data_IF_399472320365
#
_entry.id   IF_399472320365
#
_cell.length_a   1.000
_cell.length_b   1.000
_cell.length_c   1.000
_cell.angle_alpha   90.00
_cell.angle_beta   90.00
_cell.angle_gamma   90.00
#
_symmetry.space_group_name_H-M   'P 1'
#
loop_
_entity.id
_entity.type
_entity.pdbx_description
1 polymer ?
#
# COMPACT_ATOMS: atom_id res chain seq x y z
N UNK A 1 -31.48 -54.78 27.26
CA UNK A 1 -31.03 -53.75 28.60
C UNK A 1 -30.16 -53.31 28.16
N UNK A 2 -30.64 -51.59 27.93
CA UNK A 2 -29.85 -50.68 27.84
C UNK A 2 -28.48 -50.24 28.18
N UNK A 3 -27.47 -50.33 27.81
CA UNK A 3 -26.47 -50.21 28.38
C UNK A 3 -26.05 -48.58 28.47
N UNK A 4 -26.54 -47.79 28.92
CA UNK A 4 -26.41 -46.25 29.61
C UNK A 4 -25.42 -46.28 30.04
N UNK A 5 -23.76 -45.79 29.38
CA UNK A 5 -22.70 -45.36 30.70
C UNK A 5 -22.63 -44.27 31.89
N UNK A 6 -22.26 -44.63 32.60
CA UNK A 6 -22.69 -43.28 33.93
C UNK A 6 -21.79 -42.52 33.84
N UNK A 7 -22.32 -41.20 34.12
CA UNK A 7 -22.36 -39.62 33.19
C UNK A 7 -21.17 -39.70 34.29
N UNK A 8 -20.06 -38.56 33.25
CA UNK A 8 -18.65 -38.28 33.23
C UNK A 8 -17.51 -39.36 32.94
N UNK A 9 -18.06 -39.74 32.02
CA UNK A 9 -16.88 -41.07 31.43
C UNK A 9 -17.53 -40.91 29.83
N UNK A 10 -16.06 -40.77 28.70
CA UNK A 10 -16.50 -40.76 27.12
C UNK A 10 -16.77 -42.15 27.35
N UNK A 11 -17.87 -42.58 27.04
CA UNK A 11 -18.31 -43.66 26.24
C UNK A 11 -17.93 -43.91 25.13
N UNK A 12 -16.88 -44.72 24.61
CA UNK A 12 -16.59 -44.87 22.96
C UNK A 12 -17.30 -46.21 22.40
N UNK A 13 -18.45 -46.00 21.85
CA UNK A 13 -18.98 -47.24 21.03
C UNK A 13 -18.23 -47.01 19.82
N UNK A 14 -18.47 -48.21 19.25
CA UNK A 14 -17.44 -48.29 17.85
C UNK A 14 -18.31 -47.43 16.66
N UNK A 15 -19.44 -47.00 16.97
CA UNK A 15 -20.24 -46.24 15.86
C UNK A 15 -19.27 -44.70 16.27
N UNK A 16 -19.25 -44.16 17.58
CA UNK A 16 -18.79 -42.73 17.45
C UNK A 16 -17.10 -42.93 17.04
N UNK A 17 -16.23 -43.71 17.34
CA UNK A 17 -15.41 -43.56 16.54
C UNK A 17 -15.01 -43.37 15.40
N UNK A 18 -16.03 -44.06 14.53
CA UNK A 18 -16.05 -44.55 13.62
C UNK A 18 -16.91 -42.68 12.52
N UNK A 19 -17.66 -42.52 13.20
CA UNK A 19 -18.44 -40.93 12.97
C UNK A 19 -17.13 -40.00 13.31
N UNK A 20 -16.28 -40.06 14.15
CA UNK A 20 -14.67 -39.17 14.89
C UNK A 20 -13.96 -39.02 13.46
N UNK A 21 -14.02 -40.44 13.01
CA UNK A 21 -12.85 -40.93 12.05
C UNK A 21 -13.19 -40.69 10.45
N UNK A 22 -14.48 -40.40 9.82
CA UNK A 22 -14.89 -39.73 8.70
C UNK A 22 -14.46 -38.44 8.94
N UNK A 23 -15.13 -37.63 10.31
CA UNK A 23 -14.94 -36.43 10.01
C UNK A 23 -13.12 -35.97 10.19
N UNK A 24 -12.31 -36.89 10.40
CA UNK A 24 -11.03 -36.14 10.64
C UNK A 24 -10.80 -36.52 9.01
N UNK A 25 -10.97 -37.35 8.54
CA UNK A 25 -10.72 -38.05 7.05
C UNK A 25 -11.45 -36.44 5.83
N UNK A 26 -12.74 -36.17 6.50
CA UNK A 26 -13.26 -35.22 5.69
C UNK A 26 -12.32 -33.95 5.65
N UNK A 27 -11.63 -33.74 6.87
CA UNK A 27 -10.91 -32.43 7.00
C UNK A 27 -9.58 -32.67 6.31
N UNK A 28 -8.91 -33.79 6.51
CA UNK A 28 -7.38 -33.90 5.88
C UNK A 28 -7.68 -33.58 4.38
N UNK A 29 -8.79 -34.17 3.85
CA UNK A 29 -9.09 -33.74 2.54
C UNK A 29 -9.79 -32.47 1.71
N UNK A 30 -10.21 -31.69 2.78
CA UNK A 30 -10.21 -30.53 2.67
C UNK A 30 -9.45 -29.77 2.53
N UNK A 31 -8.61 -30.10 3.68
CA UNK A 31 -7.13 -29.03 3.46
C UNK A 31 -6.19 -29.24 2.09
N UNK A 32 -6.18 -30.95 1.83
CA UNK A 32 -5.57 -31.11 0.39
C UNK A 32 -6.11 -29.96 -0.40
N UNK A 33 -7.12 -30.09 -1.02
CA UNK A 33 -7.72 -29.37 -1.60
C UNK A 33 -7.48 -28.01 -1.84
N UNK A 34 -7.14 -27.29 -0.77
CA UNK A 34 -7.07 -25.90 -0.17
C UNK A 34 -5.45 -25.51 -0.55
N UNK A 35 -4.81 -26.51 0.03
CA UNK A 35 -3.27 -26.86 -0.21
C UNK A 35 -3.09 -26.59 -2.02
N UNK A 36 -3.75 -27.36 -2.84
CA UNK A 36 -3.68 -27.36 -4.16
C UNK A 36 -3.97 -26.68 -4.92
N UNK A 37 -4.95 -25.36 -4.20
CA UNK A 37 -5.42 -24.10 -5.10
C UNK A 37 -4.51 -23.26 -4.96
N UNK A 38 -3.97 -23.59 -3.78
CA UNK A 38 -2.69 -22.32 -3.25
C UNK A 38 -1.33 -22.89 -4.18
N UNK A 39 -1.32 -23.48 -4.93
CA UNK A 39 -0.12 -24.08 -5.54
C UNK A 39 -0.31 -24.14 -7.08
N UNK A 40 -1.30 -23.54 -7.33
CA UNK A 40 -2.09 -23.09 -8.72
C UNK A 40 -1.82 -21.36 -8.65
N UNK A 41 -1.81 -20.50 -8.00
CA UNK A 41 -1.39 -19.37 -7.91
C UNK A 41 0.44 -18.68 -8.09
N UNK A 42 0.94 -19.28 -8.98
CA UNK A 42 1.98 -18.91 -9.56
C UNK A 42 1.71 -18.78 -10.95
N UNK A 43 1.87 -17.69 -11.43
CA UNK A 43 2.40 -17.05 -12.97
C UNK A 43 1.92 -17.93 -13.97
N UNK A 44 0.02 -17.80 -14.50
CA UNK A 44 -0.31 -17.63 -15.70
C UNK A 44 -0.02 -16.59 -16.63
N UNK A 45 1.23 -16.33 -17.21
CA UNK A 45 1.46 -15.18 -18.37
C UNK A 45 1.29 -15.97 -19.37
N UNK A 46 0.07 -16.14 -19.78
CA UNK A 46 -0.39 -17.25 -21.09
C UNK A 46 -0.51 -16.04 -22.17
N UNK A 47 0.83 -15.94 -22.88
CA UNK A 47 0.94 -15.27 -24.31
C UNK A 47 0.29 -16.80 -25.41
N UNK A 48 -0.90 -16.44 -25.22
CA UNK A 48 -1.62 -16.91 -26.21
C UNK A 48 -0.83 -17.75 -27.89
N UNK A 49 -0.38 -18.57 -28.18
CA UNK A 49 0.04 -19.04 -29.36
C UNK A 49 -1.51 -19.91 -29.69
N UNK A 50 -1.80 -19.26 -30.80
CA UNK A 50 -2.65 -20.30 -32.05
C UNK A 50 -2.65 -18.75 -33.30
N UNK A 51 -2.76 -19.74 -34.43
CA UNK A 51 -2.65 -18.71 -35.63
C UNK A 51 -2.27 -16.96 -35.79
N UNK A 52 -0.98 -17.04 -36.11
CA UNK A 52 -0.77 -16.24 -37.21
C UNK A 52 -0.69 -16.47 -38.24
N UNK A 53 -1.42 -16.89 -39.14
CA UNK A 53 -1.11 -16.56 -40.53
C UNK A 53 -0.89 -15.15 -41.01
N UNK A 54 -0.15 -14.76 -41.27
CA UNK A 54 -0.23 -13.19 -42.04
C UNK A 54 -1.37 -12.45 -42.26
N UNK A 55 -1.07 -11.59 -41.64
CA UNK A 55 -1.72 -10.10 -42.36
C UNK A 55 -1.07 -8.86 -41.64
N UNK A 56 -0.42 -8.71 -42.81
CA UNK A 56 0.68 -7.70 -43.35
C UNK A 56 0.05 -6.60 -42.45
N UNK A 57 0.68 -5.89 -41.19
CA UNK A 57 0.25 -4.64 -41.33
C UNK A 57 1.14 -3.67 -42.06
N UNK A 58 -0.29 -3.29 -43.20
CA UNK A 58 0.42 -2.70 -44.11
C UNK A 58 0.62 -1.08 -43.41
N UNK A 59 1.42 -0.88 -43.36
CA UNK A 59 1.90 0.75 -43.32
C UNK A 59 1.57 1.49 -44.43
N UNK A 60 -0.02 1.61 -44.82
CA UNK A 60 -0.57 2.70 -45.71
C UNK A 60 -0.26 3.96 -44.82
N UNK A 61 0.56 4.52 -45.22
CA UNK A 61 0.24 6.26 -45.52
C UNK A 61 -0.49 6.40 -46.63
N UNK A 62 -1.56 6.03 -46.79
CA UNK A 62 -2.95 6.31 -47.53
C UNK A 62 -2.88 7.82 -47.14
N UNK A 63 -2.98 8.64 -48.16
CA UNK A 63 -3.43 9.89 -48.42
C UNK A 63 -4.88 9.87 -49.49
N UNK A 64 -5.57 9.24 -48.49
CA UNK A 64 -7.20 8.96 -49.13
C UNK A 64 -7.67 10.81 -49.81
N UNK A 65 -7.85 10.68 -50.93
CA UNK A 65 -8.54 11.95 -51.15
C UNK A 65 -9.85 12.53 -50.86
N UNK A 66 -10.34 13.39 -50.45
CA UNK A 66 -11.57 13.77 -49.83
C UNK A 66 -12.47 13.45 -50.69
N UNK A 67 -13.68 12.49 -50.57
CA UNK A 67 -14.77 12.31 -50.72
C UNK A 67 -15.90 11.87 -49.98
N UNK A 68 -16.71 12.95 -49.30
CA UNK A 68 -18.04 12.71 -48.25
C UNK A 68 -18.01 11.58 -47.36
N UNK A 69 -18.23 12.42 -46.21
CA UNK A 69 -18.62 11.73 -44.97
C UNK A 69 -17.45 10.87 -44.23
N UNK A 70 -16.81 11.86 -43.92
CA UNK A 70 -15.49 11.27 -42.81
C UNK A 70 -15.83 11.21 -41.44
N UNK A 71 -16.49 10.64 -40.36
CA UNK A 71 -16.14 10.56 -39.33
C UNK A 71 -15.34 9.76 -39.17
N UNK A 72 -14.33 9.65 -38.93
CA UNK A 72 -13.23 8.61 -38.36
C UNK A 72 -13.47 8.04 -37.25
N UNK A 73 -13.46 6.95 -36.58
CA UNK A 73 -14.05 5.97 -35.60
C UNK A 73 -12.86 5.70 -35.11
N UNK A 74 -11.43 6.28 -35.21
CA UNK A 74 -10.29 6.82 -34.55
C UNK A 74 -10.24 7.27 -33.32
N UNK A 75 -10.29 6.42 -32.08
CA UNK A 75 -10.45 6.56 -30.37
C UNK A 75 -9.41 8.73 -30.17
N UNK A 76 -8.72 8.54 -31.08
CA UNK A 76 -7.83 9.70 -30.76
C UNK A 76 -8.31 11.08 -31.95
N UNK A 77 -8.67 11.45 -32.95
CA UNK A 77 -9.92 11.99 -33.18
C UNK A 77 -11.07 12.85 -32.96
N UNK A 78 -10.73 13.77 -32.24
CA UNK A 78 -11.43 14.33 -31.03
C UNK A 78 -12.05 15.55 -32.15
N UNK A 79 -11.75 15.88 -33.15
CA UNK A 79 -12.10 16.97 -33.84
C UNK A 79 -13.05 16.29 -34.75
N UNK A 80 -12.89 14.72 -34.99
CA UNK A 80 -13.90 14.22 -36.00
C UNK A 80 -15.33 13.15 -35.34
N UNK A 81 -15.22 13.63 -34.14
CA UNK A 81 -15.39 12.42 -33.03
C UNK A 81 -16.84 13.37 -33.03
N UNK A 82 -18.55 13.06 -32.61
CA UNK A 82 -19.43 13.71 -32.09
C UNK A 82 -20.25 13.44 -31.00
N UNK A 83 -19.22 12.28 -30.70
CA UNK A 83 -20.02 11.74 -29.21
C UNK A 83 -18.30 11.77 -28.07
N UNK A 84 -17.13 12.59 -29.10
CA UNK A 84 -15.97 12.73 -28.14
C UNK A 84 -17.10 14.04 -26.99
N UNK A 85 -16.22 14.65 -25.85
CA UNK A 85 -16.45 15.49 -25.57
C UNK A 85 -15.54 16.82 -25.54
N UNK A 86 -15.85 17.85 -25.63
CA UNK A 86 -14.62 19.14 -25.98
C UNK A 86 -14.05 19.27 -25.22
N UNK A 87 -13.07 18.86 -24.17
CA UNK A 87 -12.04 19.05 -23.06
C UNK A 87 -10.97 19.79 -23.95
N UNK A 88 -10.62 20.58 -23.07
CA UNK A 88 -9.23 21.55 -23.28
C UNK A 88 -7.77 20.44 -23.04
N UNK A 89 -7.50 20.24 -23.69
CA UNK A 89 -5.94 18.63 -23.30
C UNK A 89 -5.01 20.23 -22.70
N UNK A 90 -4.96 20.01 -22.03
CA UNK A 90 -3.41 21.30 -21.07
C UNK A 90 -2.46 20.61 -21.41
N UNK A 91 -2.07 19.05 -21.79
CA UNK A 91 -0.92 17.94 -21.72
C UNK A 91 0.31 18.55 -22.53
N UNK A 92 1.19 19.40 -21.65
CA UNK A 92 2.98 19.48 -22.45
C UNK A 92 3.24 18.59 -23.62
N UNK A 93 2.49 17.03 -23.03
CA UNK A 93 3.23 15.76 -23.77
C UNK A 93 2.09 14.96 -24.40
N UNK A 94 1.49 15.94 -25.47
CA UNK A 94 0.52 14.83 -26.55
C UNK A 94 1.62 13.80 -27.20
N UNK A 95 1.71 13.12 -26.58
CA UNK A 95 2.40 11.55 -27.21
C UNK A 95 1.06 10.28 -27.36
N UNK A 96 0.85 10.31 -28.40
CA UNK A 96 -0.11 8.85 -28.45
C UNK A 96 0.65 7.67 -29.46
N UNK A 97 2.12 8.46 -29.84
CA UNK A 97 3.19 7.76 -30.09
C UNK A 97 4.69 7.70 -29.63
N UNK A 98 4.47 8.25 -28.15
CA UNK A 98 6.03 7.68 -27.59
C UNK A 98 6.25 6.28 -27.24
N UNK A 99 7.10 5.82 -27.50
CA UNK A 99 7.93 4.48 -27.34
C UNK A 99 8.68 4.65 -25.93
N UNK A 100 8.87 5.70 -25.34
CA UNK A 100 9.42 6.04 -24.34
C UNK A 100 8.70 5.45 -23.01
N UNK A 101 9.14 5.54 -21.72
CA UNK A 101 8.85 4.85 -20.28
C UNK A 101 7.46 6.22 -20.46
N UNK A 102 5.77 5.42 -20.07
CA UNK A 102 4.90 5.85 -19.91
C UNK A 102 5.03 5.94 -18.47
N UNK A 103 5.04 7.34 -17.97
CA UNK A 103 4.94 7.99 -16.88
C UNK A 103 3.33 7.94 -16.02
N UNK A 104 2.76 7.12 -14.83
CA UNK A 104 1.59 7.17 -14.78
C UNK A 104 0.84 8.34 -14.12
N UNK A 105 -0.19 8.43 -14.15
CA UNK A 105 -0.89 9.20 -14.31
C UNK A 105 -1.71 9.31 -12.55
N UNK A 106 -1.10 10.02 -11.95
CA UNK A 106 -1.26 10.61 -10.41
C UNK A 106 -0.51 9.71 -9.54
N UNK A 107 0.97 9.79 -9.92
CA UNK A 107 2.59 9.49 -9.34
C UNK A 107 2.63 11.03 -8.21
N UNK A 108 2.49 11.18 -7.24
CA UNK A 108 3.13 12.38 -6.32
C UNK A 108 4.33 12.32 -6.62
N UNK A 109 4.14 13.68 -7.25
CA UNK A 109 5.68 14.09 -7.90
C UNK A 109 6.61 15.03 -6.71
N UNK A 110 6.27 15.31 -6.06
CA UNK A 110 6.77 16.38 -4.63
C UNK A 110 6.81 15.47 -3.13
N UNK A 111 5.90 14.57 -2.72
CA UNK A 111 5.70 14.10 -2.00
C UNK A 111 6.98 12.49 -2.04
N UNK A 112 7.55 12.01 -1.09
CA UNK A 112 8.32 10.72 -0.68
C UNK A 112 6.99 9.66 0.07
N UNK A 113 6.44 8.76 -0.22
CA UNK A 113 5.86 7.66 0.12
C UNK A 113 6.68 7.24 0.86
N UNK A 114 7.32 7.23 2.44
CA UNK A 114 8.00 6.25 2.98
C UNK A 114 6.96 5.99 4.59
N UNK A 115 7.32 4.57 4.88
CA UNK A 115 6.67 4.28 6.01
C UNK A 115 7.19 5.08 6.86
N UNK A 116 6.39 5.23 8.48
CA UNK A 116 6.98 5.68 9.41
C UNK A 116 8.01 4.33 9.91
N UNK A 117 8.91 5.31 11.20
CA UNK A 117 9.83 4.32 11.28
C UNK A 117 10.37 5.06 13.17
N UNK A 118 10.66 4.57 13.77
CA UNK A 118 10.95 4.91 15.29
C UNK A 118 12.17 5.46 14.65
N UNK A 119 12.46 7.06 15.04
CA UNK A 119 13.29 7.95 14.65
C UNK A 119 14.35 8.61 15.99
N UNK A 120 13.09 8.21 17.29
CA UNK A 120 13.79 8.36 18.73
C UNK A 120 12.53 8.17 20.03
N UNK A 121 12.79 8.78 20.63
CA UNK A 121 11.83 8.65 22.03
C UNK A 121 12.03 9.90 22.63
N UNK A 122 10.47 10.08 23.12
CA UNK A 122 10.40 11.31 23.71
C UNK A 122 10.08 11.18 25.34
N UNK A 123 10.94 11.73 26.17
CA UNK A 123 10.83 11.75 27.53
C UNK A 123 9.88 13.53 28.21
N UNK A 124 9.07 12.76 28.56
CA UNK A 124 8.12 14.03 29.89
C UNK A 124 8.58 15.38 30.30
N UNK A 125 8.65 16.42 30.40
CA UNK A 125 9.49 16.91 31.23
C UNK A 125 8.57 17.75 31.96
N UNK A 126 7.93 17.14 32.45
CA UNK A 126 6.73 17.73 33.43
C UNK A 126 5.78 16.77 33.61
N UNK A 127 6.04 16.16 35.00
CA UNK A 127 5.42 15.22 35.97
C UNK A 127 6.33 13.83 36.14
N UNK A 128 4.99 12.64 36.17
CA UNK A 128 5.87 11.37 36.26
C UNK A 128 6.69 10.89 34.91
N UNK A 129 7.93 10.03 34.97
CA UNK A 129 8.42 9.72 34.08
C UNK A 129 7.97 8.88 32.83
N UNK A 130 7.38 9.06 32.09
CA UNK A 130 6.87 8.41 30.87
C UNK A 130 7.99 8.94 29.86
N UNK A 131 8.24 7.80 29.20
CA UNK A 131 8.82 7.67 27.97
C UNK A 131 7.96 6.87 26.59
N UNK A 132 7.83 7.58 25.81
CA UNK A 132 7.21 7.24 24.53
C UNK A 132 7.78 7.00 23.36
N UNK A 133 7.47 6.50 22.21
CA UNK A 133 8.33 6.07 20.99
C UNK A 133 7.80 7.52 20.22
N UNK A 134 9.02 8.03 19.57
CA UNK A 134 8.86 9.18 18.25
C UNK A 134 9.06 8.34 17.11
N UNK A 135 7.59 8.37 16.37
CA UNK A 135 7.81 8.06 14.80
C UNK A 135 7.80 8.74 13.75
N UNK A 136 8.49 8.69 12.95
CA UNK A 136 8.62 9.78 12.01
C UNK A 136 8.46 9.19 10.53
N UNK A 137 8.17 9.82 9.66
CA UNK A 137 8.48 10.13 8.24
C UNK A 137 8.72 11.11 7.43
N UNK A 138 9.36 10.94 6.27
CA UNK A 138 9.62 12.53 5.27
C UNK A 138 8.56 12.43 4.41
N UNK A 139 7.70 13.80 4.57
CA UNK A 139 6.60 14.37 4.04
C UNK A 139 7.64 15.24 2.14
N UNK A 140 7.72 15.44 1.84
CA UNK A 140 8.78 16.24 1.35
C UNK A 140 10.17 16.86 2.09
N UNK A 141 10.96 15.93 0.84
CA UNK A 141 12.23 16.02 0.99
C UNK A 141 13.14 17.63 0.43
N UNK A 142 12.52 18.01 0.15
CA UNK A 142 13.45 19.61 -0.59
C UNK A 142 12.94 20.31 0.63
N UNK A 143 11.68 20.28 1.36
CA UNK A 143 11.31 21.57 2.17
C UNK A 143 11.72 21.19 3.59
N UNK A 144 12.31 19.71 3.76
CA UNK A 144 13.02 18.83 5.24
C UNK A 144 11.49 18.62 5.55
N UNK A 145 10.39 18.70 5.18
CA UNK A 145 8.75 18.29 5.80
C UNK A 145 8.41 17.22 6.45
N UNK A 146 8.12 16.69 7.18
CA UNK A 146 7.80 15.45 8.26
C UNK A 146 7.02 15.56 9.05
N UNK A 147 6.18 13.99 9.00
CA UNK A 147 5.06 13.59 9.46
C UNK A 147 5.65 13.18 11.29
N UNK A 148 5.08 13.50 12.07
CA UNK A 148 5.50 12.66 13.70
C UNK A 148 4.37 12.12 13.88
N UNK A 149 4.55 11.42 15.12
CA UNK A 149 3.34 10.87 15.82
C UNK A 149 4.09 10.24 16.92
N UNK A 150 3.36 9.94 17.82
CA UNK A 150 3.64 8.63 19.33
C UNK A 150 3.25 8.37 19.49
N UNK A 151 3.46 6.94 20.14
CA UNK A 151 2.51 5.58 20.72
C UNK A 151 2.26 5.85 22.63
N UNK A 152 0.88 5.67 22.49
CA UNK A 152 0.97 5.71 24.16
C UNK A 152 1.39 4.00 24.35
N UNK A 153 2.40 4.13 25.73
CA UNK A 153 2.57 2.59 26.57
C UNK A 153 1.76 1.85 27.66
N UNK A 154 0.56 2.18 27.50
CA UNK A 154 -0.68 1.46 27.84
C UNK A 154 -1.00 -0.10 26.95
N UNK A 155 -1.68 -0.65 27.94
CA UNK A 155 -2.28 -2.11 26.96
C UNK A 155 -3.20 -1.29 25.98
N UNK A 156 -2.71 -1.52 24.54
CA UNK A 156 -3.81 -0.55 23.16
C UNK A 156 -2.87 0.23 22.51
N UNK A 157 -1.35 0.47 22.63
CA UNK A 157 -0.62 0.99 21.82
C UNK A 157 -1.43 2.03 20.89
N UNK A 158 -2.29 3.40 21.49
CA UNK A 158 -3.25 4.00 20.86
C UNK A 158 -1.79 5.22 19.74
N UNK A 159 -2.02 5.52 18.49
CA UNK A 159 -1.01 7.01 17.71
C UNK A 159 -2.02 8.07 18.51
N UNK A 160 -1.12 8.84 18.99
CA UNK A 160 -1.20 10.45 19.42
C UNK A 160 -0.33 11.30 18.70
N UNK A 161 -1.27 12.30 18.17
CA UNK A 161 -0.90 13.28 17.47
C UNK A 161 0.21 14.07 18.39
N UNK A 162 1.14 14.46 17.29
CA UNK A 162 2.02 15.63 18.24
C UNK A 162 1.94 16.89 17.22
N UNK A 163 2.24 17.75 18.11
CA UNK A 163 2.37 19.59 17.64
C UNK A 163 3.54 19.88 17.99
N UNK A 164 4.59 20.77 16.92
CA UNK A 164 5.40 21.43 17.18
C UNK A 164 5.37 22.72 16.78
N UNK A 165 5.87 23.74 17.55
CA UNK A 165 5.82 25.01 17.33
C UNK A 165 4.21 25.44 16.83
N UNK A 166 3.59 24.90 17.56
CA UNK A 166 2.15 25.07 17.23
C UNK A 166 1.34 24.55 15.87
N UNK A 167 1.81 23.75 15.21
CA UNK A 167 1.74 22.99 14.07
C UNK A 167 1.51 21.20 14.55
N UNK A 168 0.20 20.94 13.99
CA UNK A 168 -0.19 19.44 14.05
C UNK A 168 0.70 19.14 12.66
N UNK A 169 1.74 17.92 13.24
CA UNK A 169 3.04 17.14 12.48
C UNK A 169 1.81 16.40 12.18
N UNK A 170 1.36 15.94 12.16
CA UNK A 170 0.11 14.76 11.13
C UNK A 170 -0.76 15.45 10.39
N UNK A 171 -0.23 16.41 9.83
CA UNK A 171 -1.60 16.95 8.98
C UNK A 171 -1.10 16.75 7.38
N UNK A 172 -1.48 17.10 6.56
CA UNK A 172 -1.07 17.00 5.27
C UNK A 172 0.29 18.12 4.48
N UNK A 173 0.60 19.07 5.59
CA UNK A 173 1.78 19.72 5.41
C UNK A 173 2.96 19.62 6.21
N UNK A 174 2.30 18.94 7.21
CA UNK A 174 3.97 18.23 8.25
C UNK A 174 4.06 18.92 9.19
N UNK A 175 5.62 18.66 9.72
CA UNK A 175 5.89 19.75 10.49
C UNK A 175 7.56 20.17 9.87
N UNK A 176 8.40 20.91 10.23
CA UNK A 176 9.63 21.10 10.36
C UNK A 176 10.29 19.49 11.17
N UNK A 177 11.74 19.62 10.39
CA UNK A 177 12.51 18.09 11.15
C UNK A 177 12.70 18.78 12.50
N UNK A 178 12.73 17.75 13.89
CA UNK A 178 12.54 17.65 15.29
C UNK A 178 14.56 17.63 15.21
N UNK A 179 14.94 18.11 15.91
CA UNK A 179 16.29 17.75 16.76
C UNK A 179 16.74 17.56 17.66
N UNK A 180 17.92 17.09 18.77
CA UNK A 180 17.68 16.16 19.59
C UNK A 180 17.73 17.67 21.09
N UNK A 181 17.16 17.21 22.09
CA UNK A 181 16.41 18.54 23.19
C UNK A 181 15.39 19.60 23.03
N UNK A 182 14.47 19.57 21.48
CA UNK A 182 13.25 19.56 21.33
C UNK A 182 12.36 19.59 22.10
N UNK A 183 11.34 20.82 22.34
CA UNK A 183 10.02 19.91 23.05
C UNK A 183 8.69 20.03 22.17
N UNK A 184 7.95 18.85 22.11
CA UNK A 184 7.01 19.17 21.31
C UNK A 184 5.90 18.59 22.37
N UNK A 185 4.38 19.28 22.02
CA UNK A 185 3.53 18.75 22.60
C UNK A 185 3.07 17.96 22.03
N UNK A 186 2.49 16.20 23.18
CA UNK A 186 1.42 15.37 22.68
C UNK A 186 0.26 15.79 23.42
N UNK A 187 -0.69 15.66 22.14
CA UNK A 187 -2.64 15.88 22.27
C UNK A 187 -2.87 14.88 23.05
N UNK A 188 -2.63 13.74 23.43
CA UNK A 188 -3.33 12.73 24.26
C UNK A 188 -2.76 13.12 25.54
N UNK A 189 -2.06 13.75 25.89
CA UNK A 189 -1.32 13.83 27.07
C UNK A 189 -1.68 15.14 27.93
N UNK A 190 -1.93 15.94 26.93
CA UNK A 190 -2.10 17.94 27.33
C UNK A 190 -0.71 18.21 27.54
N UNK A 191 0.53 17.59 27.69
CA UNK A 191 1.48 17.51 27.81
C UNK A 191 2.71 17.93 27.12
N UNK A 192 4.27 18.49 27.45
CA UNK A 192 5.46 18.95 26.72
C UNK A 192 6.41 17.90 27.08
N UNK A 193 7.16 17.26 25.84
CA UNK A 193 8.02 15.98 26.02
C UNK A 193 9.09 16.89 25.42
N UNK A 194 10.56 16.18 25.86
CA UNK A 194 11.53 16.63 25.37
C UNK A 194 11.92 15.46 24.20
N UNK A 195 12.50 15.98 22.84
CA UNK A 195 13.07 14.49 22.19
C UNK A 195 14.18 14.28 22.11
N UNK A 196 13.99 13.21 22.13
CA UNK A 196 15.92 12.50 22.04
C UNK A 196 15.81 11.71 20.79
N UNK A 197 16.74 12.17 19.59
CA UNK A 197 16.41 11.30 18.07
C UNK A 197 17.98 10.37 18.23
N UNK A 198 17.38 9.11 17.56
CA UNK A 198 18.54 8.13 17.11
C UNK A 198 19.18 8.36 16.31
N UNK A 199 20.87 8.63 16.85
CA UNK A 199 21.53 8.45 15.03
C UNK A 199 21.10 7.83 14.02
N UNK A 200 21.45 8.64 13.13
CA UNK A 200 21.19 8.10 11.82
C UNK A 200 22.27 6.82 11.38
N UNK A 201 21.91 5.47 10.94
CA UNK A 201 22.36 4.89 10.33
C UNK A 201 23.42 5.77 9.05
N UNK A 202 24.58 5.96 8.99
CA UNK A 202 25.32 6.69 7.69
C UNK A 202 25.06 5.46 6.82
N UNK A 203 24.73 6.09 5.62
CA UNK A 203 24.82 5.21 4.23
C UNK A 203 26.03 4.68 4.35
N UNK A 204 26.52 3.15 4.46
CA UNK A 204 27.48 2.28 4.10
C UNK A 204 27.74 2.35 2.29
N UNK A 205 28.56 2.27 2.14
CA UNK A 205 29.14 1.94 0.67
C UNK A 205 29.00 0.40 0.44
N UNK A 206 28.27 0.09 -0.46
CA UNK A 206 28.09 -1.64 -0.69
C UNK A 206 28.65 -1.10 -2.57
N UNK A 207 30.20 -2.05 -2.54
CA UNK A 207 30.88 -1.73 -3.52
C UNK A 207 30.10 -2.83 -4.52
N UNK A 208 29.17 -3.91 -4.04
CA UNK A 208 29.04 -4.67 -5.27
C UNK A 208 27.22 -4.56 -5.45
N UNK A 209 26.23 -4.22 -6.14
CA UNK A 209 24.99 -4.24 -6.69
C UNK A 209 25.05 -4.13 -8.12
#
# INVERSE_FOLDING_TARGET
MVKKCVPGILCVENYTLLFFGLLIIAILYFMNIKYNQNLTKTHNCGCNKMSSTMCSNHNSTELIPFLGNSHNNRENDVLLNPYSPPLRDDRILNNTNYNGPKIPINVATQSVSSPYRQIGILTRVNGEETMLPLMGRPLFSNRDKWNFYTMNDKNGMIKLPISFRNKSCTSSQGCDNLYNGDTVFVEGYSDTFRVTIYDNNTMEYIPYL
#
